data_IF_597093572903
#
_entry.id   IF_597093572903
#
_cell.length_a   1.000
_cell.length_b   1.000
_cell.length_c   1.000
_cell.angle_alpha   90.00
_cell.angle_beta   90.00
_cell.angle_gamma   90.00
#
_symmetry.space_group_name_H-M   'P 1'
#
loop_
_entity.id
_entity.type
_entity.pdbx_description
1 polymer ?
#
# COMPACT_ATOMS: atom_id res chain seq x y z
N UNK A 1 -11.64 -32.46 -6.02
CA UNK A 1 -10.30 -32.15 -5.78
C UNK A 1 -9.77 -30.53 -5.79
N UNK A 2 -10.67 -29.69 -6.35
CA UNK A 2 -10.91 -27.94 -6.41
C UNK A 2 -11.23 -27.23 -5.49
N UNK A 3 -12.33 -28.05 -4.91
CA UNK A 3 -12.57 -27.48 -2.97
C UNK A 3 -11.59 -26.93 -2.69
N UNK A 4 -11.03 -27.93 -1.65
CA UNK A 4 -9.37 -27.90 -1.44
C UNK A 4 -8.54 -27.05 -1.46
N UNK A 5 -8.06 -26.72 -3.10
CA UNK A 5 -7.39 -26.04 -3.50
C UNK A 5 -7.94 -24.33 -3.38
N UNK A 6 -9.11 -24.30 -3.44
CA UNK A 6 -9.70 -22.71 -3.31
C UNK A 6 -9.78 -22.50 -1.91
N UNK A 7 -9.79 -23.17 -0.68
CA UNK A 7 -9.85 -22.87 0.68
C UNK A 7 -8.39 -22.68 0.58
N UNK A 8 -7.28 -23.17 0.40
CA UNK A 8 -5.88 -23.13 0.43
C UNK A 8 -5.67 -21.46 -0.36
N UNK A 9 -5.98 -21.71 -1.52
CA UNK A 9 -5.72 -19.96 -1.80
C UNK A 9 -6.33 -18.92 -1.40
N UNK A 10 -7.78 -19.13 -0.72
CA UNK A 10 -8.49 -18.31 0.53
C UNK A 10 -7.55 -17.76 1.35
N UNK A 11 -7.23 -18.96 2.02
CA UNK A 11 -6.16 -18.92 3.40
C UNK A 11 -5.33 -18.02 3.02
N UNK A 12 -4.53 -18.11 1.97
CA UNK A 12 -3.06 -17.41 1.26
C UNK A 12 -2.88 -15.77 1.52
N UNK A 13 -4.99 -15.61 1.05
CA UNK A 13 -5.41 -14.26 0.83
C UNK A 13 -5.15 -13.54 2.03
N UNK A 14 -6.12 -14.02 3.12
CA UNK A 14 -5.74 -13.97 4.85
C UNK A 14 -4.77 -14.12 4.85
N UNK A 15 -4.08 -14.51 5.13
CA UNK A 15 -2.83 -14.36 5.74
C UNK A 15 -1.64 -13.13 5.51
N UNK A 16 -1.88 -12.67 4.24
CA UNK A 16 -1.19 -11.68 3.43
C UNK A 16 -1.89 -10.24 3.61
N UNK A 17 -3.61 -10.39 3.85
CA UNK A 17 -3.99 -9.30 4.02
C UNK A 17 -3.41 -8.95 5.54
N UNK A 18 -3.34 -10.00 6.40
CA UNK A 18 -3.04 -9.47 8.14
C UNK A 18 -1.63 -9.10 8.09
N UNK A 19 -0.72 -10.12 7.19
CA UNK A 19 0.66 -9.05 7.53
C UNK A 19 0.82 -8.16 6.95
N UNK A 20 0.38 -7.61 5.91
CA UNK A 20 0.16 -5.77 5.43
C UNK A 20 -0.73 -5.53 6.61
N UNK A 21 -1.65 -5.44 7.25
CA UNK A 21 -2.23 -4.63 8.14
C UNK A 21 -1.47 -4.72 9.26
N UNK A 22 -0.97 -5.40 9.87
CA UNK A 22 0.43 -5.85 10.79
C UNK A 22 1.54 -4.68 10.42
N UNK A 23 1.79 -4.58 9.25
CA UNK A 23 2.83 -3.83 8.20
C UNK A 23 2.59 -2.70 8.12
N UNK A 24 1.30 -2.35 8.04
CA UNK A 24 1.01 -0.85 8.02
C UNK A 24 1.12 -0.35 9.42
N UNK A 25 0.51 -1.15 10.62
CA UNK A 25 0.40 -0.21 11.61
C UNK A 25 1.95 -0.33 12.71
N UNK A 26 3.15 -1.25 12.01
CA UNK A 26 3.92 -1.02 12.75
C UNK A 26 5.45 -0.40 11.94
N UNK A 27 5.27 0.02 10.79
CA UNK A 27 5.97 0.34 9.75
C UNK A 27 5.31 1.51 8.76
N UNK A 28 4.40 2.34 9.07
CA UNK A 28 3.11 2.81 8.08
C UNK A 28 4.19 4.30 7.93
N UNK A 29 5.01 4.84 8.80
CA UNK A 29 5.75 5.71 8.99
C UNK A 29 6.72 5.67 7.85
N UNK A 30 6.85 4.46 7.55
CA UNK A 30 7.96 4.54 6.25
C UNK A 30 6.95 4.82 4.96
N UNK A 31 5.92 4.35 5.22
CA UNK A 31 4.97 4.84 3.71
C UNK A 31 4.55 6.34 3.66
N UNK A 32 4.71 6.95 5.38
CA UNK A 32 4.14 8.84 5.00
C UNK A 32 5.19 9.20 4.02
N UNK A 33 6.91 8.81 5.02
CA UNK A 33 7.63 9.13 4.28
C UNK A 33 8.27 8.77 3.01
N UNK A 34 8.10 7.86 2.33
CA UNK A 34 8.00 7.55 0.98
C UNK A 34 7.20 8.20 -0.12
N UNK A 35 5.98 8.54 0.46
CA UNK A 35 4.89 9.32 -0.49
C UNK A 35 5.34 10.80 -0.10
N UNK A 36 5.43 11.35 0.72
CA UNK A 36 6.39 12.85 0.97
C UNK A 36 7.54 12.66 -0.13
N UNK A 37 8.23 12.14 0.18
CA UNK A 37 9.71 11.57 -1.00
C UNK A 37 9.25 12.24 -2.59
N UNK A 38 8.21 10.72 -2.73
CA UNK A 38 7.92 11.01 -4.34
C UNK A 38 7.07 11.95 -4.70
N UNK A 39 6.16 12.42 -3.76
CA UNK A 39 4.71 13.17 -3.78
C UNK A 39 4.06 14.54 -2.99
N UNK A 40 5.06 14.33 -1.98
CA UNK A 40 5.05 15.85 -1.31
C UNK A 40 3.97 15.85 -0.41
N UNK A 41 3.10 16.77 0.58
CA UNK A 41 2.42 16.88 1.57
C UNK A 41 0.91 16.12 0.90
N UNK A 42 0.53 16.40 0.17
CA UNK A 42 -0.82 16.00 -0.31
C UNK A 42 -0.70 14.06 -0.24
N UNK A 43 0.26 13.75 -0.81
CA UNK A 43 0.64 12.57 -0.70
C UNK A 43 0.80 11.27 0.75
N UNK A 44 2.03 12.43 1.75
CA UNK A 44 1.92 12.23 2.45
C UNK A 44 0.76 11.98 3.72
N UNK A 45 -0.24 13.09 3.18
CA UNK A 45 -1.44 13.17 4.07
C UNK A 45 -2.54 11.97 3.61
N UNK A 46 -2.24 11.90 2.70
CA UNK A 46 -3.36 10.29 2.01
C UNK A 46 -2.73 8.93 2.67
N UNK A 47 -1.62 9.20 3.02
CA UNK A 47 -0.67 7.83 3.19
C UNK A 47 -0.86 7.93 4.78
N UNK A 48 -1.02 9.01 5.30
CA UNK A 48 -1.41 8.73 7.19
C UNK A 48 -2.86 8.48 7.38
N UNK A 49 -3.73 8.96 6.34
CA UNK A 49 -5.27 8.19 6.62
C UNK A 49 -5.09 7.10 6.65
N UNK A 50 -4.55 6.40 5.52
CA UNK A 50 -4.87 4.76 5.74
C UNK A 50 -3.65 4.00 6.50
N UNK A 51 -2.75 4.94 7.29
CA UNK A 51 -2.03 4.05 8.36
C UNK A 51 -3.00 4.69 9.77
N UNK A 52 -3.41 5.82 9.60
CA UNK A 52 -4.15 6.10 10.82
C UNK A 52 -5.38 4.82 11.07
N UNK A 53 -5.96 4.89 9.92
CA UNK A 53 -7.32 3.96 9.71
C UNK A 53 -6.72 2.17 9.93
N UNK A 54 -5.20 1.83 9.19
CA UNK A 54 -4.84 0.65 9.91
C UNK A 54 -4.68 0.25 11.44
N UNK A 55 -4.22 1.22 11.93
CA UNK A 55 -3.93 1.75 13.40
C UNK A 55 -5.13 1.78 14.40
N UNK A 56 -6.48 2.08 13.99
CA UNK A 56 -7.13 2.13 14.81
C UNK A 56 -8.53 1.05 14.51
N UNK A 57 -8.06 -0.19 13.36
CA UNK A 57 -8.62 -1.76 13.33
C UNK A 57 -9.47 -0.99 12.34
N UNK A 58 -9.64 0.28 11.69
CA UNK A 58 -10.71 0.58 10.87
C UNK A 58 -10.67 -0.43 9.46
N UNK A 59 -11.86 -0.54 8.53
CA UNK A 59 -11.77 -1.36 7.83
C UNK A 59 -11.17 -0.42 6.52
N UNK A 60 -10.13 -1.23 5.93
CA UNK A 60 -9.71 -0.59 4.69
C UNK A 60 -10.32 -0.33 3.30
N UNK A 61 -11.44 -1.57 3.48
CA UNK A 61 -12.27 -1.27 2.22
C UNK A 61 -12.25 0.19 1.90
N UNK A 62 -13.06 1.22 2.82
CA UNK A 62 -13.07 2.70 2.54
C UNK A 62 -12.20 3.40 1.76
N UNK A 63 -10.87 2.94 2.33
CA UNK A 63 -9.43 3.38 1.94
C UNK A 63 -8.75 2.87 0.13
N UNK A 64 -9.61 2.08 -0.24
CA UNK A 64 -9.29 1.83 -1.46
C UNK A 64 -8.83 2.06 -2.57
N UNK A 65 -9.13 3.50 -2.78
CA UNK A 65 -8.95 4.39 -3.76
C UNK A 65 -7.61 4.96 -2.94
N UNK A 66 -7.47 5.25 -2.11
CA UNK A 66 -5.92 5.37 -1.43
C UNK A 66 -5.05 4.79 -2.18
N UNK A 67 -4.85 3.32 -1.30
CA UNK A 67 -4.29 2.30 -1.17
C UNK A 67 -3.67 1.95 -3.08
N UNK A 68 -4.82 2.43 -3.82
CA UNK A 68 -4.56 1.86 -4.98
C UNK A 68 -3.42 3.06 -5.50
N UNK A 69 -4.25 4.48 -5.21
CA UNK A 69 -3.16 5.71 -5.56
C UNK A 69 -1.99 5.56 -5.31
N UNK A 70 -1.52 5.27 -3.59
CA UNK A 70 -0.22 5.08 -3.28
C UNK A 70 0.45 4.44 -3.91
N UNK A 71 0.11 2.82 -4.39
CA UNK A 71 0.73 1.83 -5.02
C UNK A 71 0.75 2.33 -6.56
N UNK A 72 0.41 3.14 -7.38
CA UNK A 72 0.95 4.15 -8.21
C UNK A 72 1.93 5.37 -7.92
N UNK A 73 1.71 6.11 -7.17
CA UNK A 73 2.92 6.61 -6.90
C UNK A 73 4.16 5.89 -6.37
N UNK A 74 4.09 5.15 -5.46
CA UNK A 74 5.73 3.88 -5.69
C UNK A 74 5.78 3.69 -6.62
N UNK A 75 5.16 3.26 -7.76
CA UNK A 75 5.52 2.22 -8.95
C UNK A 75 5.75 3.26 -10.08
N UNK A 76 5.94 4.71 -9.80
CA UNK A 76 6.06 5.94 -10.27
C UNK A 76 5.48 6.15 -11.47
N UNK A 77 3.85 5.85 -11.66
CA UNK A 77 3.09 5.88 -12.76
C UNK A 77 2.78 7.14 -12.86
N UNK A 78 3.16 8.06 -12.34
CA UNK A 78 2.85 9.55 -12.52
C UNK A 78 3.93 10.32 -12.76
N UNK A 79 5.04 9.53 -13.10
CA UNK A 79 6.87 10.63 -13.20
C UNK A 79 6.43 10.33 -15.17
N UNK A 80 5.53 9.44 -16.03
CA UNK A 80 5.76 9.58 -17.47
C UNK A 80 4.93 11.12 -18.05
N UNK A 81 4.78 11.66 -17.05
CA UNK A 81 3.92 13.18 -17.46
C UNK A 81 5.10 13.87 -16.81
N UNK A 82 5.54 14.44 -17.81
CA UNK A 82 7.14 15.44 -16.67
C UNK A 82 6.86 16.81 -16.86
N UNK A 83 5.46 16.99 -16.66
CA UNK A 83 5.11 18.34 -16.02
C UNK A 83 4.48 18.11 -14.84
N UNK A 84 4.08 16.87 -14.50
CA UNK A 84 3.50 16.48 -12.78
C UNK A 84 5.01 17.21 -11.80
N UNK A 85 4.30 17.47 -10.74
CA UNK A 85 5.17 17.62 -9.40
C UNK A 85 5.61 16.42 -9.20
N UNK A 86 4.99 15.34 -8.95
CA UNK A 86 5.66 13.66 -8.99
C UNK A 86 6.90 13.70 -9.90
N UNK A 87 6.50 14.26 -11.25
CA UNK A 87 8.27 13.78 -12.27
C UNK A 87 9.30 15.05 -11.44
N UNK A 88 8.97 15.90 -11.59
CA UNK A 88 9.85 17.02 -10.81
C UNK A 88 10.25 16.45 -9.34
N UNK A 89 9.84 16.26 -8.44
CA UNK A 89 10.18 15.28 -7.22
C UNK A 89 11.25 14.05 -7.72
N UNK A 90 10.86 13.23 -8.52
CA UNK A 90 11.40 12.04 -8.71
C UNK A 90 12.75 12.43 -9.78
N UNK A 91 12.63 13.61 -10.54
CA UNK A 91 13.93 13.69 -11.22
C UNK A 91 15.04 14.55 -10.17
N UNK A 92 14.59 15.21 -9.21
CA UNK A 92 15.43 15.54 -8.05
C UNK A 92 15.83 14.44 -7.02
N UNK A 93 15.30 13.45 -7.22
CA UNK A 93 15.89 12.10 -6.31
C UNK A 93 17.56 11.52 -6.95
N UNK A 94 17.99 11.48 -6.31
CA UNK A 94 19.52 10.72 -6.32
C UNK A 94 19.24 8.89 -6.35
N UNK A 95 19.53 8.54 -7.46
CA UNK A 95 19.45 7.05 -7.47
C UNK A 95 20.34 6.41 -6.28
N UNK A 96 21.46 7.00 -5.63
CA UNK A 96 21.64 6.12 -4.12
C UNK A 96 20.97 6.80 -3.00
N UNK A 97 19.68 7.52 -3.24
CA UNK A 97 19.12 7.79 -1.91
C UNK A 97 18.79 6.84 -1.74
N UNK A 98 19.30 6.51 -0.10
CA UNK A 98 18.97 5.22 0.64
C UNK A 98 17.24 5.62 0.76
N UNK A 99 16.42 6.93 0.73
CA UNK A 99 14.96 6.80 1.00
C UNK A 99 14.17 6.38 -0.42
N UNK A 100 15.08 6.43 -1.80
CA UNK A 100 14.49 5.44 -2.81
C UNK A 100 14.49 4.04 -2.40
N UNK A 101 15.31 3.40 -2.06
CA UNK A 101 15.31 2.04 -1.21
C UNK A 101 13.45 2.12 -0.54
N UNK A 102 13.93 2.29 0.43
CA UNK A 102 12.52 2.62 1.41
C UNK A 102 11.20 2.83 0.63
N UNK A 103 11.17 3.63 -0.25
CA UNK A 103 10.66 3.50 -1.33
C UNK A 103 9.70 2.58 -1.93
N UNK A 104 10.60 1.87 -2.42
CA UNK A 104 10.54 0.43 -3.29
C UNK A 104 10.48 -0.52 -2.32
N UNK A 105 10.66 -0.77 -1.10
CA UNK A 105 10.08 -1.76 0.03
C UNK A 105 8.82 -1.37 0.32
N UNK A 106 8.47 -0.33 0.53
CA UNK A 106 6.97 0.31 0.59
C UNK A 106 6.60 -0.06 -0.60
N UNK A 107 6.68 -0.33 -1.81
CA UNK A 107 5.71 -0.73 -3.18
C UNK A 107 5.44 -1.79 -2.77
N UNK A 108 6.27 -2.73 -3.03
CA UNK A 108 5.96 -4.16 -2.89
C UNK A 108 5.24 -4.71 -1.35
N UNK A 109 5.20 -4.76 -0.52
CA UNK A 109 4.60 -4.36 0.73
C UNK A 109 3.32 -3.59 0.02
N UNK A 110 2.92 -2.57 -0.98
CA UNK A 110 1.45 -2.23 -1.09
C UNK A 110 0.78 -3.25 -2.20
N UNK A 111 1.90 -3.14 -3.18
CA UNK A 111 0.99 -4.50 -4.31
C UNK A 111 0.69 -5.56 -3.31
N UNK A 112 1.46 -6.50 -2.75
CA UNK A 112 1.24 -8.12 -1.79
C UNK A 112 -0.13 -7.28 -1.35
N UNK A 113 -0.34 -6.54 -0.70
CA UNK A 113 -1.23 -5.67 0.28
C UNK A 113 -2.32 -5.27 -0.43
N UNK A 114 -2.20 -4.89 -1.68
CA UNK A 114 -3.49 -4.49 -2.34
C UNK A 114 -4.04 -6.18 -3.07
N UNK A 115 -3.48 -6.51 -3.84
CA UNK A 115 -4.07 -7.82 -4.32
C UNK A 115 -4.70 -9.22 -3.48
N UNK A 116 -4.15 -8.96 -2.26
CA UNK A 116 -4.36 -9.61 -0.98
C UNK A 116 -5.85 -9.03 -0.52
N UNK A 117 -5.69 -8.16 -0.40
CA UNK A 117 -7.11 -7.31 0.21
C UNK A 117 -8.65 -7.41 -1.51
N UNK A 118 -7.72 -7.03 -2.52
CA UNK A 118 -9.01 -7.32 -3.85
C UNK A 118 -9.11 -8.85 -3.48
N UNK A 119 -8.38 -9.98 -3.67
CA UNK A 119 -8.50 -11.34 -3.85
C UNK A 119 -10.02 -11.69 -2.88
N UNK A 120 -9.43 -11.07 -1.11
CA UNK A 120 -10.65 -11.57 -0.78
C UNK A 120 -11.91 -10.87 -0.58
N UNK A 121 -11.83 -9.64 -1.48
CA UNK A 121 -13.19 -8.93 -1.77
C UNK A 121 -13.78 -9.81 -3.01
N UNK A 122 -13.26 -10.25 -3.85
CA UNK A 122 -13.50 -10.93 -5.23
C UNK A 122 -14.27 -12.24 -4.58
N UNK A 123 -14.10 -12.95 -3.35
CA UNK A 123 -14.59 -13.98 -2.60
C UNK A 123 -15.65 -13.86 -1.93
N UNK A 124 -15.97 -12.52 -1.82
CA UNK A 124 -17.18 -12.01 -0.88
C UNK A 124 -16.74 -11.59 0.77
N UNK A 125 -15.42 -11.60 0.76
CA UNK A 125 -14.52 -11.61 1.85
C UNK A 125 -14.57 -9.89 2.39
N UNK A 126 -15.48 -9.60 3.47
CA UNK A 126 -15.69 -7.84 3.44
C UNK A 126 -14.95 -7.91 4.76
N UNK A 127 -13.65 -7.05 5.31
CA UNK A 127 -13.57 -6.72 6.75
C UNK A 127 -12.68 -7.81 7.23
N UNK A 128 -11.06 -7.77 6.76
CA UNK A 128 -10.26 -8.39 7.66
C UNK A 128 -10.04 -7.87 8.77
N UNK A 129 -10.64 -7.57 9.74
CA UNK A 129 -10.21 -7.07 10.89
C UNK A 129 -9.22 -7.43 11.25
N UNK A 130 -7.73 -6.73 11.29
CA UNK A 130 -6.51 -6.86 11.93
C UNK A 130 -6.58 -7.39 13.19
N UNK A 131 -6.62 -8.29 13.73
CA UNK A 131 -7.02 -9.16 15.30
C UNK A 131 -6.39 -8.05 15.98
N UNK A 132 -6.20 -7.43 17.01
CA UNK A 132 -5.80 -6.54 17.79
C UNK A 132 -4.67 -7.44 18.81
#
# INVERSE_FOLDING_TARGET
MQHSQTIDALLRHINRAQVFLRWLRGEGESLVASAQLLGGSHWARRASTVVHAARAGHDLSAHRGALRSLRRLLHLEFVRDLETPEAARFAALHPDDPRADQARLCAEALDRGVRALEALRLAGISGVEGAA
#
